data_IF_056112543888
#
_entry.id   IF_056112543888
#
_cell.length_a   1.000
_cell.length_b   1.000
_cell.length_c   1.000
_cell.angle_alpha   90.00
_cell.angle_beta   90.00
_cell.angle_gamma   90.00
#
_symmetry.space_group_name_H-M   'P 1'
#
loop_
_entity.id
_entity.type
_entity.pdbx_description
1 polymer ?
#
# COMPACT_ATOMS: atom_id res chain seq x y z
N UNK A 1 32.11 52.02 -20.65
CA UNK A 1 31.75 51.28 -21.43
C UNK A 1 30.72 50.62 -21.66
N UNK A 2 29.75 50.47 -22.79
CA UNK A 2 28.69 49.56 -22.86
C UNK A 2 28.93 48.23 -23.26
N UNK A 3 28.72 47.24 -22.34
CA UNK A 3 28.72 46.15 -22.12
C UNK A 3 27.87 45.89 -23.95
N UNK A 4 28.46 45.28 -24.85
CA UNK A 4 28.13 44.43 -26.26
C UNK A 4 27.82 43.13 -25.60
N UNK A 5 26.24 42.92 -25.88
CA UNK A 5 25.87 41.67 -25.68
C UNK A 5 25.89 40.63 -27.15
N UNK A 6 27.05 39.96 -27.40
CA UNK A 6 26.83 39.07 -28.61
C UNK A 6 25.38 38.61 -28.73
N UNK A 7 24.77 38.74 -29.88
CA UNK A 7 23.11 37.64 -30.13
C UNK A 7 23.43 36.77 -31.45
N UNK A 8 22.83 36.20 -31.63
CA UNK A 8 22.39 35.16 -32.44
C UNK A 8 20.99 34.50 -32.02
N UNK A 9 20.30 34.34 -33.30
CA UNK A 9 19.17 33.25 -33.27
C UNK A 9 18.84 31.67 -34.04
N UNK A 10 18.34 31.16 -33.78
CA UNK A 10 18.75 29.32 -34.08
C UNK A 10 17.39 29.15 -34.64
N UNK A 11 16.83 28.94 -35.50
CA UNK A 11 15.59 28.61 -36.16
C UNK A 11 15.08 27.01 -35.18
N UNK A 12 13.76 26.47 -34.69
CA UNK A 12 13.01 25.30 -34.04
C UNK A 12 12.72 25.21 -35.29
N UNK A 13 12.64 23.69 -34.43
CA UNK A 13 11.15 22.91 -35.51
C UNK A 13 10.04 23.29 -35.86
N UNK A 14 9.59 23.89 -34.49
CA UNK A 14 8.31 24.26 -35.09
C UNK A 14 8.23 25.84 -35.34
N UNK A 15 9.25 25.79 -36.08
CA UNK A 15 9.05 27.43 -37.00
C UNK A 15 9.48 28.73 -36.32
N UNK A 16 9.40 28.58 -35.15
CA UNK A 16 9.69 29.99 -33.91
C UNK A 16 11.87 30.14 -33.92
N UNK A 17 12.23 30.98 -33.68
CA UNK A 17 13.12 31.66 -33.38
C UNK A 17 13.94 31.58 -31.90
N UNK A 18 14.78 30.89 -31.61
CA UNK A 18 15.35 31.35 -30.18
C UNK A 18 16.96 32.36 -30.38
N UNK A 19 16.72 33.02 -29.72
CA UNK A 19 17.55 34.13 -29.56
C UNK A 19 18.26 33.89 -28.21
N UNK A 20 19.45 33.89 -28.61
CA UNK A 20 21.09 33.38 -27.82
C UNK A 20 21.56 34.86 -27.56
N UNK A 21 22.22 34.96 -25.95
CA UNK A 21 22.95 36.30 -25.84
C UNK A 21 24.40 35.71 -25.04
N UNK A 22 25.41 36.18 -25.30
CA UNK A 22 26.38 35.99 -24.92
C UNK A 22 26.95 37.17 -24.19
N UNK A 23 28.33 37.18 -23.66
CA UNK A 23 29.14 38.41 -23.26
C UNK A 23 30.40 38.14 -23.93
N UNK A 24 30.95 37.05 -24.57
CA UNK A 24 31.11 36.30 -25.46
C UNK A 24 31.22 35.95 -26.71
N UNK A 25 31.98 36.05 -27.65
CA UNK A 25 31.96 35.36 -29.08
C UNK A 25 31.97 33.91 -28.59
N UNK A 26 32.66 33.61 -27.81
CA UNK A 26 32.96 32.00 -27.97
C UNK A 26 31.55 31.59 -26.77
N UNK A 27 31.17 32.21 -25.69
CA UNK A 27 30.76 31.63 -25.00
C UNK A 27 28.58 31.83 -25.84
N UNK A 28 29.27 32.38 -27.34
CA UNK A 28 27.32 32.81 -28.14
C UNK A 28 27.65 31.26 -28.48
N UNK A 29 28.81 30.66 -29.16
CA UNK A 29 29.48 29.63 -30.12
C UNK A 29 28.99 28.29 -29.25
N UNK A 30 29.04 28.34 -27.91
CA UNK A 30 28.94 27.19 -27.46
C UNK A 30 27.11 26.89 -26.60
N UNK A 31 26.88 28.17 -26.94
CA UNK A 31 24.89 28.06 -26.62
C UNK A 31 24.54 27.54 -27.52
N UNK A 32 25.31 28.07 -28.57
CA UNK A 32 24.52 27.71 -29.99
C UNK A 32 24.63 26.41 -29.87
N UNK A 33 25.79 25.89 -29.78
CA UNK A 33 25.89 24.14 -29.81
C UNK A 33 25.20 23.55 -29.06
N UNK A 34 24.86 24.27 -27.97
CA UNK A 34 24.01 23.64 -27.05
C UNK A 34 22.63 23.10 -27.89
N UNK A 35 22.60 24.49 -28.24
CA UNK A 35 20.87 24.53 -28.37
C UNK A 35 20.45 23.56 -29.44
N UNK A 36 21.65 23.62 -30.90
CA UNK A 36 21.48 22.51 -31.71
C UNK A 36 21.86 21.52 -31.72
N UNK A 37 22.23 21.22 -30.49
CA UNK A 37 22.26 19.47 -30.25
C UNK A 37 21.12 19.14 -29.69
N UNK A 38 20.18 20.25 -28.62
CA UNK A 38 19.08 19.78 -28.20
C UNK A 38 17.72 19.80 -28.98
N UNK A 39 18.15 20.59 -30.22
CA UNK A 39 17.46 20.51 -31.90
C UNK A 39 17.29 19.42 -32.27
N UNK A 40 18.57 18.54 -32.46
CA UNK A 40 19.22 17.28 -32.81
C UNK A 40 18.47 16.01 -32.11
N UNK A 41 18.33 16.11 -30.77
CA UNK A 41 17.65 15.99 -30.23
C UNK A 41 16.05 15.18 -29.80
N UNK A 42 15.43 16.27 -30.96
CA UNK A 42 14.21 16.48 -30.60
C UNK A 42 13.39 17.04 -28.93
N UNK A 43 13.93 18.18 -28.71
CA UNK A 43 13.35 18.22 -27.55
C UNK A 43 12.77 19.60 -27.52
N UNK A 44 11.93 19.63 -27.01
CA UNK A 44 10.97 20.96 -26.75
C UNK A 44 11.73 22.29 -25.56
N UNK A 45 12.69 22.97 -26.38
CA UNK A 45 13.51 24.03 -25.63
C UNK A 45 12.48 25.28 -25.45
N UNK A 46 11.68 25.66 -25.94
CA UNK A 46 10.32 26.42 -25.14
C UNK A 46 9.63 25.99 -24.29
N UNK A 47 9.27 24.86 -24.02
CA UNK A 47 8.54 24.59 -22.66
C UNK A 47 10.02 25.28 -21.26
N UNK A 48 9.33 25.69 -21.13
CA UNK A 48 9.07 26.56 -19.40
C UNK A 48 8.16 26.09 -17.99
N UNK A 49 8.07 24.98 -17.85
CA UNK A 49 7.02 24.39 -17.23
C UNK A 49 7.60 24.11 -16.30
N UNK A 50 7.30 24.69 -14.80
CA UNK A 50 7.46 24.03 -13.55
C UNK A 50 7.43 22.50 -13.24
N UNK A 51 8.05 21.96 -12.56
CA UNK A 51 7.86 20.47 -11.87
C UNK A 51 6.54 20.24 -11.74
N UNK A 52 5.53 21.19 -10.91
CA UNK A 52 4.71 21.32 -10.37
C UNK A 52 3.72 20.92 -11.41
N UNK A 53 3.69 21.75 -12.71
CA UNK A 53 2.68 21.92 -13.48
C UNK A 53 2.94 20.47 -14.50
N UNK A 54 4.19 20.31 -14.36
CA UNK A 54 4.16 18.79 -15.78
C UNK A 54 4.02 17.63 -14.60
N UNK A 55 3.98 17.63 -13.44
CA UNK A 55 3.29 16.74 -12.40
C UNK A 55 2.16 16.65 -12.35
N UNK A 56 1.11 17.69 -12.57
CA UNK A 56 -0.20 17.62 -12.75
C UNK A 56 -0.36 16.93 -13.91
N UNK A 57 -0.12 17.53 -15.24
CA UNK A 57 -0.06 16.91 -16.15
C UNK A 57 -0.14 15.45 -16.09
N UNK A 58 1.05 15.05 -15.98
CA UNK A 58 1.55 13.35 -15.23
C UNK A 58 0.70 12.79 -14.91
N UNK A 59 0.41 13.18 -13.75
CA UNK A 59 -0.81 12.62 -12.59
C UNK A 59 -2.16 12.19 -13.28
N UNK A 60 -2.92 13.36 -14.17
CA UNK A 60 -4.04 13.65 -14.93
C UNK A 60 -4.16 13.07 -16.08
N UNK A 61 -2.73 12.28 -16.84
CA UNK A 61 -2.73 11.99 -18.42
C UNK A 61 -1.99 10.42 -17.49
N UNK A 62 -1.33 10.04 -16.91
CA UNK A 62 -0.83 9.07 -17.04
C UNK A 62 -1.05 7.64 -15.92
N UNK A 63 -1.90 8.81 -14.60
CA UNK A 63 -1.99 8.42 -13.72
C UNK A 63 -3.92 7.51 -13.31
N UNK A 64 -4.38 9.36 -13.38
CA UNK A 64 -5.85 8.82 -13.30
C UNK A 64 -6.69 8.17 -13.94
N UNK A 65 -6.07 7.97 -14.93
CA UNK A 65 -7.51 6.90 -16.00
C UNK A 65 -6.64 5.59 -15.58
N UNK A 66 -6.05 5.40 -15.03
CA UNK A 66 -4.96 3.87 -14.57
C UNK A 66 -5.41 3.42 -12.89
N UNK A 67 -5.56 4.17 -12.38
CA UNK A 67 -5.17 3.66 -10.93
C UNK A 67 -6.45 4.23 -10.43
N UNK A 68 -7.14 3.38 -9.60
CA UNK A 68 -8.54 3.25 -8.33
C UNK A 68 -7.73 4.34 -7.34
N UNK A 69 -9.08 5.23 -7.30
CA UNK A 69 -9.17 6.31 -6.29
C UNK A 69 -8.27 6.53 -5.02
N UNK A 70 -8.18 5.70 -4.34
CA UNK A 70 -7.69 5.18 -2.89
C UNK A 70 -5.76 5.70 -3.17
N UNK A 71 -5.38 4.77 -4.19
CA UNK A 71 -3.83 5.27 -4.99
C UNK A 71 -3.75 6.39 -5.26
N UNK A 72 -4.88 6.99 -6.08
CA UNK A 72 -4.57 8.21 -6.77
C UNK A 72 -4.51 9.24 -5.31
N UNK A 73 -4.94 9.55 -4.28
CA UNK A 73 -5.34 9.62 -2.73
C UNK A 73 -3.72 9.88 -2.41
N UNK A 74 -3.21 8.41 -2.31
CA UNK A 74 -2.21 8.35 -1.76
C UNK A 74 -0.77 8.51 -2.44
N UNK A 75 -1.33 8.88 -4.16
CA UNK A 75 -0.11 9.42 -4.82
C UNK A 75 0.01 10.80 -4.68
N UNK A 76 -0.93 11.53 -4.58
CA UNK A 76 -1.64 13.28 -4.00
C UNK A 76 -1.15 13.41 -3.03
N UNK A 77 -1.46 12.50 -1.92
CA UNK A 77 -0.46 13.17 -0.74
C UNK A 77 0.84 13.21 -0.90
N UNK A 78 1.45 12.14 -0.93
CA UNK A 78 2.46 12.03 -1.67
C UNK A 78 3.53 13.21 -2.29
N UNK A 79 2.99 13.75 -3.55
CA UNK A 79 3.46 14.91 -4.13
C UNK A 79 3.32 15.64 -3.67
N UNK A 80 2.23 16.30 -2.77
CA UNK A 80 1.57 17.68 -1.76
C UNK A 80 2.82 16.99 -0.84
N UNK A 81 2.61 16.12 0.26
CA UNK A 81 3.37 16.31 1.58
C UNK A 81 5.33 16.69 0.84
N UNK A 82 5.53 15.74 0.54
CA UNK A 82 7.10 15.47 0.22
C UNK A 82 7.93 15.61 -1.21
N UNK A 83 6.92 16.33 -2.21
CA UNK A 83 7.41 16.69 -3.60
C UNK A 83 7.44 17.78 -3.71
N UNK A 84 6.06 18.54 -3.47
CA UNK A 84 6.13 19.76 -4.03
C UNK A 84 6.69 21.10 -3.30
N UNK A 85 7.30 20.29 -1.89
CA UNK A 85 7.85 21.48 -1.04
C UNK A 85 9.02 22.01 -1.52
N UNK A 86 9.44 20.85 -1.90
CA UNK A 86 11.14 21.37 -2.52
C UNK A 86 11.27 21.28 -4.36
N UNK A 87 9.92 20.91 -5.22
CA UNK A 87 10.09 21.33 -6.63
C UNK A 87 9.30 21.87 -7.28
N UNK A 88 7.38 22.41 -6.31
CA UNK A 88 6.55 22.86 -7.30
C UNK A 88 6.75 24.26 -8.06
N UNK A 89 7.95 24.34 -7.91
CA UNK A 89 7.91 25.95 -8.68
C UNK A 89 9.53 25.94 -9.47
N UNK A 90 10.37 24.63 -9.08
CA UNK A 90 11.18 24.81 -10.26
C UNK A 90 11.21 24.65 -11.44
N UNK A 91 11.66 25.51 -12.40
CA UNK A 91 11.58 24.98 -13.60
C UNK A 91 12.16 23.42 -13.67
N UNK A 92 11.31 22.13 -15.06
CA UNK A 92 11.38 21.10 -15.20
C UNK A 92 12.96 20.69 -15.13
N UNK A 93 13.40 21.58 -16.36
CA UNK A 93 14.65 21.80 -16.95
C UNK A 93 16.22 21.91 -15.99
N UNK A 94 15.58 22.77 -14.62
CA UNK A 94 16.92 22.99 -13.91
C UNK A 94 16.54 22.09 -12.49
N UNK A 95 16.03 20.91 -12.45
CA UNK A 95 15.73 19.92 -11.24
C UNK A 95 17.34 19.21 -11.66
N UNK A 96 18.00 19.02 -10.52
CA UNK A 96 19.23 18.57 -10.51
C UNK A 96 18.84 17.58 -9.31
N UNK A 97 19.97 16.37 -9.55
CA UNK A 97 20.50 15.39 -8.83
C UNK A 97 20.26 15.59 -7.36
N UNK A 98 21.05 16.48 -6.90
CA UNK A 98 21.70 17.31 -5.48
C UNK A 98 20.08 17.19 -4.99
N UNK A 99 18.93 17.96 -5.93
CA UNK A 99 17.71 18.56 -5.02
C UNK A 99 16.86 17.02 -4.87
N UNK A 100 17.12 15.94 -6.19
CA UNK A 100 16.57 14.87 -5.69
C UNK A 100 16.81 14.06 -4.53
N UNK A 101 18.17 14.57 -3.91
CA UNK A 101 18.94 13.51 -3.48
C UNK A 101 18.40 13.83 -1.58
N UNK A 102 18.44 15.21 -2.09
CA UNK A 102 17.70 16.36 -0.81
C UNK A 102 16.10 15.80 -0.19
N UNK A 103 15.20 15.41 -0.91
CA UNK A 103 13.94 14.73 -0.67
C UNK A 103 14.08 13.67 -0.54
N UNK A 104 14.88 12.65 -0.73
CA UNK A 104 15.20 11.59 0.37
C UNK A 104 15.78 11.53 1.04
N UNK A 105 17.20 12.57 1.37
CA UNK A 105 17.22 12.48 2.82
C UNK A 105 16.42 12.81 3.98
N UNK A 106 15.63 14.11 3.37
CA UNK A 106 14.86 14.61 4.33
C UNK A 106 13.62 13.23 5.05
N UNK A 107 13.30 12.32 4.34
CA UNK A 107 12.47 11.65 4.41
C UNK A 107 13.15 10.07 5.16
N UNK A 108 14.37 10.66 5.84
CA UNK A 108 14.83 9.40 7.11
C UNK A 108 14.60 8.70 7.87
N UNK A 109 13.60 10.10 8.38
CA UNK A 109 13.23 9.18 9.51
C UNK A 109 12.00 8.68 9.11
N UNK A 110 11.38 8.47 8.23
CA UNK A 110 10.18 7.91 7.33
C UNK A 110 10.46 6.94 7.21
N UNK A 111 9.34 5.51 7.09
CA UNK A 111 9.24 4.47 6.67
C UNK A 111 10.00 4.21 5.27
N UNK A 112 10.81 3.23 4.75
CA UNK A 112 11.35 3.17 3.98
C UNK A 112 10.49 2.53 2.44
N UNK A 113 8.92 2.48 2.95
CA UNK A 113 7.71 2.23 1.70
C UNK A 113 7.28 3.75 1.61
N UNK A 114 7.40 4.71 2.26
CA UNK A 114 7.31 5.81 1.75
C UNK A 114 8.41 6.63 0.80
N UNK A 115 9.26 6.36 1.20
CA UNK A 115 10.46 6.65 0.41
C UNK A 115 10.42 5.95 -0.85
N UNK A 116 10.38 4.74 -0.71
CA UNK A 116 10.49 3.83 -2.19
C UNK A 116 9.18 4.47 -3.11
N UNK A 117 8.17 4.87 -2.57
CA UNK A 117 7.31 5.43 -3.43
C UNK A 117 7.36 7.15 -3.45
N UNK A 118 8.01 7.56 -2.53
CA UNK A 118 8.85 8.83 -3.27
C UNK A 118 9.20 8.64 -4.57
N UNK A 119 10.49 7.91 -4.39
CA UNK A 119 11.09 7.62 -5.75
C UNK A 119 10.67 7.32 -7.05
N UNK A 120 9.78 6.12 -6.28
CA UNK A 120 9.22 5.75 -7.61
C UNK A 120 8.45 6.86 -8.62
N UNK A 121 7.59 7.84 -8.08
CA UNK A 121 7.02 9.15 -8.49
C UNK A 121 7.92 9.81 -8.92
N UNK A 122 9.32 10.43 -8.58
CA UNK A 122 10.14 11.22 -9.18
C UNK A 122 10.13 10.47 -10.89
N UNK A 123 10.99 9.47 -10.64
CA UNK A 123 11.05 8.44 -11.78
C UNK A 123 9.96 8.50 -12.65
N UNK A 124 9.41 7.97 -11.93
CA UNK A 124 7.63 8.38 -13.01
C UNK A 124 7.20 9.87 -14.04
N UNK A 125 7.21 10.97 -13.23
CA UNK A 125 7.67 11.95 -13.65
C UNK A 125 8.58 12.50 -14.93
N UNK A 126 9.59 12.49 -14.47
CA UNK A 126 11.08 12.45 -15.18
C UNK A 126 11.02 11.77 -15.85
N UNK A 127 10.92 10.27 -15.94
CA UNK A 127 10.44 9.69 -17.25
C UNK A 127 10.06 9.89 -18.28
N UNK A 128 8.73 10.43 -18.09
CA UNK A 128 7.50 10.90 -18.47
C UNK A 128 8.20 12.22 -19.28
N UNK A 129 8.68 12.85 -18.48
CA UNK A 129 9.42 14.04 -19.18
C UNK A 129 10.17 13.53 -20.50
N UNK A 130 11.10 12.58 -19.95
CA UNK A 130 12.35 12.34 -21.21
C UNK A 130 11.56 11.75 -22.03
N UNK A 131 10.80 10.79 -22.16
CA UNK A 131 9.90 10.27 -23.37
C UNK A 131 8.74 11.43 -24.00
N UNK A 132 8.66 12.26 -23.14
CA UNK A 132 7.50 13.43 -23.87
C UNK A 132 8.67 14.75 -24.66
N UNK A 133 10.23 14.44 -24.63
CA UNK A 133 11.50 15.23 -25.24
C UNK A 133 11.35 16.53 -24.20
N UNK A 134 10.73 16.91 -23.25
CA UNK A 134 10.89 17.65 -22.51
C UNK A 134 12.35 18.31 -21.76
N UNK A 135 13.11 16.57 -21.00
CA UNK A 135 13.96 17.29 -21.07
C UNK A 135 15.16 16.09 -21.57
N UNK A 136 16.10 16.17 -21.59
CA UNK A 136 17.04 15.44 -22.76
C UNK A 136 17.36 14.16 -21.36
N UNK A 137 17.58 14.30 -20.10
CA UNK A 137 17.96 12.59 -19.69
C UNK A 137 16.86 13.14 -18.03
N UNK A 138 16.96 12.01 -17.47
CA UNK A 138 16.18 12.26 -16.05
C UNK A 138 17.08 12.53 -14.81
N UNK A 139 16.99 13.40 -13.69
CA UNK A 139 17.24 13.79 -13.00
C UNK A 139 17.86 12.66 -11.60
N UNK A 140 16.94 11.86 -11.48
CA UNK A 140 16.75 10.54 -10.62
C UNK A 140 18.43 10.11 -10.89
N UNK A 141 18.64 10.04 -10.17
CA UNK A 141 19.83 9.00 -9.72
C UNK A 141 19.53 7.65 -10.37
N UNK A 142 20.31 6.51 -11.01
CA UNK A 142 19.33 5.27 -11.43
C UNK A 142 20.00 4.31 -9.76
N UNK A 143 20.91 4.52 -9.14
CA UNK A 143 21.43 4.02 -8.12
C UNK A 143 21.13 4.74 -7.12
N UNK A 144 19.79 5.24 -6.93
CA UNK A 144 19.19 6.33 -5.57
C UNK A 144 18.96 5.29 -4.13
N UNK A 145 19.66 4.78 -3.12
CA UNK A 145 19.61 5.05 -2.08
C UNK A 145 18.40 4.98 -1.35
N UNK A 146 17.07 4.17 -0.99
CA UNK A 146 16.17 4.49 -0.06
C UNK A 146 16.87 4.36 1.08
N UNK A 147 16.87 5.52 2.13
CA UNK A 147 16.76 5.47 3.39
C UNK A 147 15.62 5.42 4.14
N UNK A 148 15.40 4.53 4.94
CA UNK A 148 14.19 4.69 5.92
C UNK A 148 14.18 3.71 6.92
N UNK A 149 13.00 4.09 7.89
CA UNK A 149 13.05 2.94 9.13
C UNK A 149 12.42 1.88 8.44
N UNK A 150 12.71 1.04 8.44
CA UNK A 150 12.19 -1.14 7.96
C UNK A 150 11.17 -0.56 9.41
N UNK A 151 10.24 -0.99 8.69
CA UNK A 151 8.87 -1.45 9.85
C UNK A 151 9.11 -2.44 10.20
N UNK A 152 8.99 -2.59 11.85
CA UNK A 152 9.43 -4.18 12.42
C UNK A 152 8.68 -5.30 11.87
N UNK A 153 8.72 -6.20 11.80
CA UNK A 153 8.30 -7.65 10.90
C UNK A 153 7.11 -7.68 12.20
N UNK A 154 6.28 -8.30 11.28
CA UNK A 154 4.86 -8.67 12.09
C UNK A 154 4.84 -9.93 12.61
N UNK A 155 4.85 -10.16 13.41
CA UNK A 155 5.25 -11.77 14.28
C UNK A 155 3.68 -12.29 14.05
N UNK A 156 3.19 -13.43 14.22
CA UNK A 156 1.63 -14.03 14.00
C UNK A 156 1.28 -14.49 15.56
N UNK A 157 0.58 -14.39 15.79
CA UNK A 157 -0.11 -14.66 17.37
C UNK A 157 -0.07 -15.84 17.51
N UNK A 158 0.45 -16.00 18.56
CA UNK A 158 -0.04 -17.22 19.17
C UNK A 158 -1.21 -17.99 19.38
N UNK A 159 -1.03 -19.19 19.90
CA UNK A 159 -2.38 -19.91 19.46
C UNK A 159 -3.16 -19.31 20.86
N UNK A 160 -2.30 -18.94 21.75
CA UNK A 160 -2.69 -18.31 23.80
C UNK A 160 -3.03 -16.82 23.11
N UNK A 161 -2.31 -15.89 22.45
CA UNK A 161 -2.67 -14.45 22.22
C UNK A 161 -3.94 -14.90 21.09
N UNK A 162 -4.08 -15.67 20.17
CA UNK A 162 -5.45 -15.38 19.83
C UNK A 162 -6.66 -15.64 20.59
N UNK A 163 -6.33 -17.07 21.46
CA UNK A 163 -7.37 -17.32 22.86
C UNK A 163 -7.85 -15.77 23.91
N UNK A 164 -7.26 -15.24 24.33
CA UNK A 164 -6.81 -13.91 24.73
C UNK A 164 -7.66 -13.11 24.09
N UNK A 165 -7.23 -12.76 22.43
CA UNK A 165 -7.83 -11.67 21.72
C UNK A 165 -8.87 -11.91 21.60
N UNK A 166 -10.02 -12.90 21.80
CA UNK A 166 -11.39 -13.47 21.45
C UNK A 166 -11.72 -13.36 22.66
N UNK A 167 -11.44 -14.06 23.75
CA UNK A 167 -11.68 -13.71 25.14
C UNK A 167 -12.38 -12.05 25.62
N UNK A 168 -11.20 -11.21 25.12
CA UNK A 168 -10.83 -10.12 25.31
C UNK A 168 -12.11 -8.68 24.63
N UNK A 169 -12.28 -9.65 23.61
CA UNK A 169 -13.49 -8.87 22.86
C UNK A 169 -15.22 -9.45 22.40
N UNK A 170 -14.98 -10.82 23.55
CA UNK A 170 -16.58 -11.77 23.56
C UNK A 170 -17.47 -11.19 23.78
N UNK A 171 -17.28 -9.92 24.40
CA UNK A 171 -18.77 -9.55 24.41
C UNK A 171 -19.10 -8.21 23.88
N UNK A 172 -18.40 -7.79 22.81
CA UNK A 172 -18.55 -7.03 22.02
C UNK A 172 -19.09 -7.17 20.49
N UNK A 173 -18.73 -6.47 19.04
CA UNK A 173 -19.23 -6.78 18.22
C UNK A 173 -17.73 -6.77 17.30
N UNK A 174 -16.70 -6.75 18.04
CA UNK A 174 -15.67 -7.13 17.15
C UNK A 174 -15.04 -8.52 16.96
N UNK A 175 -15.99 -9.04 18.08
CA UNK A 175 -15.74 -10.53 18.12
C UNK A 175 -15.89 -11.31 17.13
N UNK A 176 -17.22 -11.09 16.62
CA UNK A 176 -17.01 -12.01 15.32
C UNK A 176 -16.47 -11.40 13.97
N UNK A 177 -15.34 -10.38 13.37
CA UNK A 177 -14.94 -9.80 13.28
C UNK A 177 -13.83 -10.70 13.29
N UNK A 178 -12.95 -10.62 14.17
CA UNK A 178 -11.59 -11.06 14.81
C UNK A 178 -11.72 -12.79 14.81
N UNK A 179 -12.90 -13.63 15.02
CA UNK A 179 -13.21 -14.69 14.62
C UNK A 179 -13.12 -15.17 12.92
N UNK A 180 -13.87 -14.44 12.24
CA UNK A 180 -13.91 -14.75 11.09
C UNK A 180 -12.15 -14.81 10.21
N UNK A 181 -11.96 -13.30 10.87
CA UNK A 181 -10.08 -13.09 10.44
C UNK A 181 -9.20 -14.09 10.53
N UNK A 182 -9.34 -14.38 12.05
CA UNK A 182 -8.43 -15.50 12.74
C UNK A 182 -8.71 -16.88 11.85
N UNK A 183 -9.85 -17.18 11.50
CA UNK A 183 -10.44 -18.87 11.07
C UNK A 183 -10.81 -18.96 8.91
N UNK A 184 -10.53 -17.39 8.77
CA UNK A 184 -10.93 -17.96 7.01
C UNK A 184 -9.65 -16.95 6.75
N UNK A 185 -9.00 -16.14 7.78
CA UNK A 185 -7.64 -15.34 6.70
C UNK A 185 -8.13 -14.22 5.94
N UNK A 186 -9.36 -14.24 5.56
CA UNK A 186 -10.24 -13.18 4.81
C UNK A 186 -9.71 -11.80 4.70
N UNK A 187 -9.39 -10.92 4.06
CA UNK A 187 -8.99 -9.56 3.98
C UNK A 187 -10.50 -8.44 4.25
N UNK A 188 -10.18 -7.48 5.37
CA UNK A 188 -10.74 -6.68 5.73
C UNK A 188 -12.52 -6.26 4.85
N UNK A 189 -11.87 -5.93 3.85
CA UNK A 189 -12.97 -5.58 2.90
C UNK A 189 -13.70 -6.74 2.26
N UNK A 190 -13.50 -8.08 2.43
CA UNK A 190 -13.82 -9.38 2.54
C UNK A 190 -14.77 -9.75 3.38
N UNK A 191 -14.43 -9.33 4.63
CA UNK A 191 -15.08 -9.69 5.94
C UNK A 191 -16.65 -8.56 6.22
N UNK A 192 -16.06 -7.41 5.98
CA UNK A 192 -17.06 -6.26 5.63
C UNK A 192 -18.27 -6.46 4.69
N UNK A 193 -18.17 -6.96 3.57
CA UNK A 193 -18.76 -7.30 2.49
C UNK A 193 -19.29 -8.44 2.25
N UNK A 194 -18.85 -9.31 3.31
CA UNK A 194 -19.19 -11.03 3.52
C UNK A 194 -21.06 -10.92 3.75
N UNK A 195 -21.77 -11.87 2.84
CA UNK A 195 -23.26 -12.00 3.16
C UNK A 195 -23.61 -13.18 2.99
N UNK A 196 -25.15 -13.34 3.79
CA UNK A 196 -25.54 -14.76 3.89
C UNK A 196 -25.36 -15.56 2.98
N UNK A 197 -25.86 -15.21 1.74
CA UNK A 197 -25.50 -15.70 0.56
C UNK A 197 -24.27 -16.35 -0.19
N UNK A 198 -23.49 -15.95 0.58
CA UNK A 198 -22.28 -16.38 0.31
C UNK A 198 -21.10 -17.28 1.22
N UNK A 199 -22.41 -17.68 2.06
CA UNK A 199 -22.52 -18.75 3.31
C UNK A 199 -23.22 -20.16 2.85
N UNK A 200 -22.44 -21.27 2.44
CA UNK A 200 -23.34 -22.83 2.22
C UNK A 200 -23.33 -23.26 4.09
N UNK A 201 -23.88 -23.10 4.63
CA UNK A 201 -23.42 -24.14 5.98
C UNK A 201 -23.82 -25.34 5.69
N UNK A 202 -24.08 -25.75 5.34
CA UNK A 202 -24.91 -27.24 5.05
C UNK A 202 -23.25 -27.88 4.33
N UNK A 203 -22.69 -27.51 3.25
CA UNK A 203 -21.01 -27.89 2.58
C UNK A 203 -19.98 -26.98 3.53
N UNK A 204 -20.81 -26.33 4.63
CA UNK A 204 -19.84 -25.55 5.18
C UNK A 204 -18.34 -24.75 4.76
N UNK A 205 -19.07 -24.26 3.84
CA UNK A 205 -18.04 -23.20 2.65
C UNK A 205 -18.23 -21.79 2.66
N UNK A 206 -17.37 -20.96 2.60
CA UNK A 206 -17.56 -19.22 2.95
C UNK A 206 -16.81 -19.18 0.77
N UNK A 207 -18.28 -18.60 0.00
CA UNK A 207 -17.52 -18.28 -0.79
C UNK A 207 -17.15 -16.78 -0.90
N UNK A 208 -15.70 -16.47 -0.98
CA UNK A 208 -15.18 -15.57 -0.99
C UNK A 208 -15.48 -14.41 -2.43
N UNK A 209 -16.91 -13.55 -2.48
CA UNK A 209 -17.21 -13.28 -3.73
C UNK A 209 -17.38 -11.88 -3.38
N UNK A 210 -17.37 -11.34 -1.95
CA UNK A 210 -18.18 -9.98 -2.13
C UNK A 210 -16.76 -9.09 -1.46
N UNK A 211 -17.01 -7.78 -1.88
CA UNK A 211 -15.53 -7.03 -1.09
C UNK A 211 -16.18 -5.67 -0.55
N UNK A 212 -16.33 -4.98 0.45
CA UNK A 212 -16.75 -3.36 0.59
C UNK A 212 -15.70 -2.70 0.46
N UNK A 213 -15.48 -1.90 -0.19
CA UNK A 213 -14.62 -0.58 -0.53
C UNK A 213 -15.36 0.86 0.46
N UNK A 214 -14.81 1.12 1.31
CA UNK A 214 -14.80 2.39 1.69
C UNK A 214 -14.53 3.86 1.29
N UNK A 215 -15.47 4.50 1.06
CA UNK A 215 -15.40 5.91 0.47
C UNK A 215 -15.44 6.54 1.26
N UNK A 216 -15.18 8.04 0.56
CA UNK A 216 -15.58 9.44 1.91
C UNK A 216 -17.01 9.16 1.87
N UNK A 217 -17.89 8.91 1.02
CA UNK A 217 -19.55 8.93 1.15
C UNK A 217 -20.26 8.10 1.46
N UNK A 218 -19.61 6.54 1.16
CA UNK A 218 -20.05 5.87 1.39
C UNK A 218 -19.26 4.59 1.12
N UNK A 219 -19.90 3.33 1.99
CA UNK A 219 -19.41 1.73 1.70
C UNK A 219 -19.89 0.99 0.29
N UNK A 220 -19.32 0.76 -0.55
CA UNK A 220 -19.73 -0.04 -1.60
C UNK A 220 -19.25 -1.21 -1.83
N UNK A 221 -20.51 -2.26 -1.90
CA UNK A 221 -20.34 -3.83 -1.45
C UNK A 221 -20.35 -3.91 -3.73
N UNK A 222 -19.23 -4.55 -3.47
CA UNK A 222 -19.60 -5.48 -4.78
C UNK A 222 -18.33 -6.61 -5.20
N UNK A 223 -19.52 -7.11 -5.99
CA UNK A 223 -18.58 -8.75 -6.39
C UNK A 223 -17.50 -8.66 -7.49
N UNK A 224 -16.91 -7.52 -7.70
CA UNK A 224 -15.74 -7.05 -8.26
C UNK A 224 -14.46 -6.98 -7.39
N UNK A 225 -14.30 -8.27 -7.21
CA UNK A 225 -12.94 -8.47 -6.44
C UNK A 225 -11.61 -8.15 -7.48
N UNK A 226 -10.22 -7.32 -6.55
CA UNK A 226 -9.61 -7.14 -7.48
C UNK A 226 -8.66 -7.87 -8.02
N UNK A 227 -8.67 -8.68 -8.35
CA UNK A 227 -8.36 -9.91 -8.72
C UNK A 227 -9.11 -11.26 -9.33
N UNK A 228 -9.04 -11.94 -10.02
CA UNK A 228 -9.37 -13.29 -10.48
C UNK A 228 -8.88 -14.72 -9.28
N UNK A 229 -8.05 -14.58 -8.72
CA UNK A 229 -7.19 -15.14 -7.42
C UNK A 229 -8.07 -14.82 -5.87
N UNK A 230 -9.05 -13.77 -5.85
CA UNK A 230 -9.31 -13.35 -4.80
C UNK A 230 -10.89 -14.12 -4.53
N UNK A 231 -11.65 -14.77 -5.68
CA UNK A 231 -12.63 -15.89 -5.91
C UNK A 231 -11.98 -16.88 -5.37
N UNK A 232 -12.49 -17.46 -4.33
CA UNK A 232 -12.03 -18.39 -3.67
C UNK A 232 -13.52 -18.89 -2.55
N UNK A 233 -13.35 -20.35 -2.18
CA UNK A 233 -14.15 -21.30 -1.13
C UNK A 233 -12.99 -21.46 -0.31
N UNK A 234 -13.42 -21.31 0.99
CA UNK A 234 -12.74 -21.42 2.38
C UNK A 234 -13.35 -22.61 3.15
N UNK A 235 -13.35 -23.56 3.78
CA UNK A 235 -13.66 -24.43 4.50
C UNK A 235 -13.78 -23.40 5.87
N UNK A 236 -15.27 -23.90 6.33
CA UNK A 236 -15.67 -22.95 7.38
C UNK A 236 -15.37 -23.58 8.63
N UNK A 237 -14.36 -23.30 9.75
CA UNK A 237 -14.27 -24.47 10.69
C UNK A 237 -14.97 -24.45 11.94
N UNK A 238 -15.15 -25.77 12.91
CA UNK A 238 -16.48 -25.81 13.75
C UNK A 238 -16.92 -24.58 14.53
N UNK A 239 -16.25 -24.20 15.57
CA UNK A 239 -16.32 -22.80 16.02
C UNK A 239 -17.20 -21.93 15.33
N UNK A 240 -16.67 -21.59 14.44
CA UNK A 240 -17.06 -20.50 13.26
C UNK A 240 -18.58 -20.84 13.09
N UNK A 241 -18.05 -21.84 12.80
CA UNK A 241 -20.03 -23.04 12.19
C UNK A 241 -20.65 -23.05 13.33
N UNK A 242 -20.55 -22.87 13.92
CA UNK A 242 -21.66 -23.15 15.52
C UNK A 242 -22.18 -21.77 15.92
N UNK A 243 -21.27 -20.48 15.76
CA UNK A 243 -21.27 -19.14 15.52
C UNK A 243 -22.22 -18.30 14.53
N UNK A 244 -21.86 -18.90 13.39
CA UNK A 244 -23.01 -18.56 12.12
C UNK A 244 -24.11 -18.83 12.37
N UNK A 245 -24.21 -19.83 12.90
CA UNK A 245 -25.16 -21.03 12.60
C UNK A 245 -26.49 -20.35 13.47
N UNK A 246 -25.45 -19.84 14.66
CA UNK A 246 -26.64 -19.27 15.71
C UNK A 246 -27.09 -17.60 15.19
N UNK A 247 -26.16 -17.26 15.02
CA UNK A 247 -26.51 -15.49 13.95
C UNK A 247 -27.41 -15.74 13.06
N UNK A 248 -27.55 -16.58 12.18
CA UNK A 248 -28.42 -16.86 10.88
C UNK A 248 -30.09 -16.51 11.23
N UNK A 249 -30.49 -17.48 12.31
CA UNK A 249 -31.81 -17.61 12.56
C UNK A 249 -32.07 -16.19 13.46
N UNK A 250 -31.56 -15.09 13.58
CA UNK A 250 -31.74 -14.01 14.22
C UNK A 250 -31.33 -12.92 13.43
N UNK A 251 -31.09 -12.52 12.26
CA UNK A 251 -30.21 -11.93 11.08
C UNK A 251 -31.50 -11.01 10.33
N UNK A 252 -31.65 -9.90 10.86
CA UNK A 252 -32.52 -9.54 9.77
C UNK A 252 -31.71 -8.22 8.40
N UNK A 253 -30.30 -8.13 7.87
CA UNK A 253 -29.65 -7.74 7.27
C UNK A 253 -29.13 -9.29 6.21
N UNK A 254 -28.90 -8.78 4.82
CA UNK A 254 -28.32 -9.76 4.22
C UNK A 254 -26.60 -9.70 4.28
N UNK A 255 -25.79 -9.26 5.23
CA UNK A 255 -25.00 -8.67 5.68
C UNK A 255 -24.86 -9.76 6.79
N UNK A 256 -23.38 -10.28 6.82
CA UNK A 256 -22.96 -10.87 8.09
C UNK A 256 -22.52 -9.54 9.46
N UNK A 257 -21.65 -8.86 8.90
CA UNK A 257 -21.66 -7.39 9.98
C UNK A 257 -22.18 -6.37 9.00
N UNK A 258 -23.36 -5.83 9.91
CA UNK A 258 -23.60 -4.69 9.09
C UNK A 258 -23.74 -3.40 10.18
N UNK A 259 -24.28 -2.19 9.98
CA UNK A 259 -24.80 -1.09 10.77
C UNK A 259 -26.39 -2.03 11.42
N UNK A 260 -26.70 -1.21 12.69
CA UNK A 260 -28.14 -1.38 13.06
C UNK A 260 -29.45 -1.01 12.08
N UNK A 261 -29.17 -0.28 11.22
CA UNK A 261 -29.86 0.01 10.00
C UNK A 261 -30.08 -1.16 9.19
N UNK A 262 -29.38 -2.23 8.86
CA UNK A 262 -29.09 -3.15 8.17
C UNK A 262 -28.40 -3.27 6.67
N UNK A 263 -27.59 -2.15 6.58
CA UNK A 263 -26.60 -1.50 5.86
C UNK A 263 -25.20 -1.99 5.96
N UNK A 264 -24.18 -2.34 5.22
CA UNK A 264 -22.91 -2.51 5.47
C UNK A 264 -22.48 -1.78 5.94
N UNK A 265 -21.37 -2.16 6.93
CA UNK A 265 -20.78 -1.17 8.07
C UNK A 265 -20.08 0.47 6.84
N UNK A 266 -19.88 1.40 7.59
CA UNK A 266 -19.05 2.81 6.94
C UNK A 266 -17.96 1.93 7.42
N UNK A 267 -17.12 3.19 6.95
CA UNK A 267 -15.94 3.29 7.56
C UNK A 267 -15.60 4.03 9.11
N UNK A 268 -16.23 4.87 9.03
CA UNK A 268 -16.81 5.33 10.80
C UNK A 268 -17.38 3.99 11.60
N UNK A 269 -18.14 3.11 11.33
CA UNK A 269 -18.71 2.13 11.74
C UNK A 269 -17.44 1.31 12.27
N UNK A 270 -16.49 0.75 11.14
CA UNK A 270 -15.90 -0.14 11.10
C UNK A 270 -15.13 0.27 12.06
N UNK A 271 -14.16 1.47 11.62
CA UNK A 271 -12.92 2.42 12.97
C UNK A 271 -13.59 2.43 14.85
N UNK A 272 -15.00 2.01 14.71
CA UNK A 272 -15.58 2.25 15.70
C UNK A 272 -15.63 0.59 16.75
N UNK A 273 -15.87 -0.20 15.87
CA UNK A 273 -15.80 -1.73 15.72
C UNK A 273 -14.39 -1.77 16.08
N UNK A 274 -13.62 -2.02 15.55
CA UNK A 274 -11.61 -2.03 15.56
C UNK A 274 -11.10 -1.51 16.91
N UNK A 275 -11.32 0.12 17.05
CA UNK A 275 -11.01 0.64 18.76
C UNK A 275 -11.83 -0.13 19.70
N UNK A 276 -12.69 -1.26 20.12
CA UNK A 276 -12.80 -2.20 20.65
C UNK A 276 -11.35 -2.84 20.65
N UNK A 277 -10.81 -3.46 19.93
CA UNK A 277 -10.10 -4.12 19.96
C UNK A 277 -8.54 -3.24 20.35
N UNK A 278 -8.50 -1.87 19.71
CA UNK A 278 -7.59 -1.14 19.92
C UNK A 278 -7.01 -0.74 21.18
N UNK A 279 -8.08 -0.38 21.98
CA UNK A 279 -8.38 0.23 22.85
C UNK A 279 -7.94 -0.69 24.36
N UNK A 280 -8.09 -2.10 24.17
CA UNK A 280 -7.04 -3.36 25.00
C UNK A 280 -6.07 -4.02 24.63
N UNK A 281 -5.58 -3.22 23.69
CA UNK A 281 -3.88 -3.36 23.05
C UNK A 281 -2.94 -2.19 23.66
N UNK A 282 -1.85 -2.85 23.99
CA UNK A 282 -0.25 -1.67 24.43
C UNK A 282 0.18 -2.39 23.34
N UNK A 283 0.64 -0.80 23.33
CA UNK A 283 1.96 -0.20 22.17
C UNK A 283 3.21 -0.24 23.04
N UNK A 284 3.16 0.24 24.76
CA UNK A 284 4.24 0.02 25.93
C UNK A 284 3.42 -1.11 27.23
N UNK A 285 4.14 -2.04 27.27
CA UNK A 285 4.09 -2.66 27.63
C UNK A 285 3.59 -2.02 29.57
N UNK A 286 4.42 -1.16 29.49
CA UNK A 286 3.69 -0.26 31.21
C UNK A 286 2.35 0.02 31.12
N UNK A 287 1.65 0.38 30.38
CA UNK A 287 0.20 0.77 29.61
C UNK A 287 -0.47 -0.38 30.00
N UNK A 288 -0.18 -1.89 30.06
CA UNK A 288 -0.84 -2.99 30.55
C UNK A 288 -1.45 -3.10 32.21
N UNK A 289 -3.04 -3.25 32.33
CA UNK A 289 -3.55 -2.68 32.96
C UNK A 289 -3.94 -1.43 33.24
N UNK A 290 -3.91 -1.05 32.49
CA UNK A 290 -4.35 1.06 32.50
C UNK A 290 -5.60 0.89 31.95
N UNK A 291 -6.29 2.07 32.42
CA UNK A 291 -7.50 2.81 30.86
C UNK A 291 -7.04 3.08 29.98
N UNK A 292 -7.54 3.18 28.96
CA UNK A 292 -7.33 3.88 27.42
C UNK A 292 -8.15 5.06 27.78
N UNK A 293 -7.30 5.55 27.15
CA UNK A 293 -7.77 6.87 26.95
C UNK A 293 -9.11 7.43 26.64
N UNK A 294 -10.02 8.15 26.96
CA UNK A 294 -11.68 8.27 26.95
C UNK A 294 -12.40 6.96 27.08
N UNK A 295 -11.97 6.10 27.58
CA UNK A 295 -12.93 4.87 27.96
C UNK A 295 -13.22 4.43 29.15
N UNK A 296 -13.48 3.32 29.58
CA UNK A 296 -13.97 2.40 30.50
C UNK A 296 -12.99 1.51 30.80
N UNK A 297 -12.61 0.73 29.42
CA UNK A 297 -12.03 -0.57 28.92
C UNK A 297 -10.51 -0.50 29.11
N UNK A 298 -10.40 -1.59 29.99
CA UNK A 298 -8.73 -2.00 30.64
C UNK A 298 -8.12 -2.37 29.42
N UNK A 299 -6.44 -2.05 29.33
CA UNK A 299 -5.52 -2.44 28.37
C UNK A 299 -5.48 -4.13 29.11
N UNK A 300 -5.88 -5.50 28.42
CA UNK A 300 -5.51 -6.08 28.85
C UNK A 300 -4.81 -7.52 27.60
N UNK A 301 -4.63 -6.47 26.68
CA UNK A 301 -3.27 -7.31 25.39
C UNK A 301 -1.99 -6.93 25.81
N UNK A 302 -1.18 -7.93 25.86
CA UNK A 302 0.16 -7.35 25.92
C UNK A 302 0.95 -7.33 24.26
N UNK A 303 0.17 -7.37 23.51
CA UNK A 303 0.21 -7.45 22.20
C UNK A 303 -0.48 -6.10 20.74
N UNK A 304 -0.37 -5.85 20.21
CA UNK A 304 -0.49 -5.19 19.07
C UNK A 304 -1.59 -5.72 18.23
N UNK A 305 -2.56 -5.48 17.97
CA UNK A 305 -3.38 -6.31 16.82
C UNK A 305 -3.99 -5.92 15.85
N UNK A 306 -3.62 -5.98 14.41
CA UNK A 306 -4.42 -5.56 13.21
C UNK A 306 -5.32 -6.53 12.82
N UNK A 307 -5.83 -5.77 11.41
CA UNK A 307 -6.73 -6.65 11.19
C UNK A 307 -5.85 -7.53 10.16
N UNK A 308 -4.87 -7.28 9.44
CA UNK A 308 -4.17 -7.58 8.39
C UNK A 308 -3.18 -8.51 9.26
N UNK A 309 -2.66 -8.06 10.51
CA UNK A 309 -1.85 -9.16 11.77
C UNK A 309 -3.15 -10.75 11.99
N UNK A 310 -4.06 -10.45 11.72
CA UNK A 310 -5.17 -11.58 12.15
C UNK A 310 -4.89 -12.82 10.38
N UNK A 311 -5.55 -12.09 9.30
CA UNK A 311 -4.66 -12.58 8.18
C UNK A 311 -3.42 -13.47 8.46
N UNK A 312 -2.64 -12.77 8.53
CA UNK A 312 -1.38 -13.31 8.72
C UNK A 312 -1.22 -14.09 9.73
N UNK A 313 -1.94 -14.23 10.82
CA UNK A 313 -1.57 -15.51 11.82
C UNK A 313 -2.64 -16.50 11.01
N UNK A 314 -3.54 -16.52 10.96
CA UNK A 314 -4.14 -17.70 9.79
C UNK A 314 -2.95 -18.28 8.40
N UNK A 315 -2.26 -17.44 7.96
CA UNK A 315 -2.20 -18.04 6.83
C UNK A 315 -0.43 -19.10 7.80
N UNK A 316 -0.14 -18.06 8.62
CA UNK A 316 1.00 -18.87 9.53
C UNK A 316 0.53 -20.13 9.86
N UNK A 317 -0.16 -20.19 10.77
CA UNK A 317 -1.58 -21.61 10.96
C UNK A 317 -1.31 -22.79 10.12
N UNK A 318 -1.71 -21.96 8.47
CA UNK A 318 -1.66 -23.02 7.56
C UNK A 318 -0.40 -23.41 7.53
N UNK A 319 0.61 -22.82 6.90
CA UNK A 319 1.97 -23.48 7.08
C UNK A 319 2.58 -24.42 8.37
N UNK A 320 2.07 -24.04 9.50
CA UNK A 320 2.39 -24.49 10.94
C UNK A 320 1.66 -25.82 10.50
N UNK A 321 0.41 -26.15 10.16
CA UNK A 321 -0.25 -27.44 9.79
C UNK A 321 0.28 -28.11 8.37
N UNK A 322 1.51 -28.07 8.10
CA UNK A 322 2.00 -28.70 7.03
C UNK A 322 1.44 -28.90 5.48
N UNK A 323 0.31 -27.56 5.26
CA UNK A 323 -0.54 -27.38 4.04
C UNK A 323 0.35 -26.85 2.55
N UNK A 324 0.01 -27.39 1.85
CA UNK A 324 1.08 -27.43 0.29
C UNK A 324 0.62 -25.49 -0.05
N UNK A 325 1.86 -25.12 -0.31
CA UNK A 325 2.16 -23.66 -0.72
C UNK A 325 0.98 -23.06 -1.63
N UNK A 326 0.73 -24.09 -2.51
CA UNK A 326 -0.46 -23.43 -3.54
C UNK A 326 -2.28 -23.37 -3.03
N UNK A 327 -2.05 -24.69 -2.15
CA UNK A 327 -3.52 -24.62 -1.24
C UNK A 327 -3.58 -23.48 -0.51
N UNK A 328 -2.46 -23.05 0.62
CA UNK A 328 -2.54 -21.59 1.20
C UNK A 328 -2.52 -20.68 0.27
N UNK A 329 -1.85 -20.23 -0.91
CA UNK A 329 -1.98 -19.35 -1.60
C UNK A 329 -4.00 -18.99 -2.37
N UNK A 330 -4.04 -20.46 -2.72
CA UNK A 330 -5.21 -19.97 -2.99
C UNK A 330 -6.50 -19.82 -1.69
N UNK A 331 -5.97 -20.34 -0.41
CA UNK A 331 -6.99 -19.74 0.71
C UNK A 331 -6.91 -18.46 0.83
N UNK A 332 -5.64 -18.21 0.91
CA UNK A 332 -4.89 -16.73 1.56
C UNK A 332 -5.33 -15.72 0.42
N UNK A 333 -6.20 -16.23 -0.92
CA UNK A 333 -6.36 -15.06 -2.43
C UNK A 333 -5.11 -14.41 -2.31
N UNK A 334 -4.05 -15.32 -2.50
CA UNK A 334 -2.58 -14.39 -3.00
C UNK A 334 -2.05 -14.38 -4.50
N UNK A 335 -2.13 -13.12 -5.30
CA UNK A 335 -1.86 -13.38 -6.68
C UNK A 335 -0.77 -14.18 -7.37
N UNK A 336 0.35 -14.06 -6.47
CA UNK A 336 1.64 -14.76 -6.53
C UNK A 336 1.78 -15.97 -5.31
N UNK A 337 2.71 -16.45 -6.05
CA UNK A 337 3.46 -17.30 -4.58
C UNK A 337 4.17 -16.99 -3.87
N UNK A 338 4.97 -15.64 -4.12
CA UNK A 338 6.14 -14.58 -3.21
C UNK A 338 5.29 -13.59 -2.49
N UNK A 339 3.89 -13.23 -2.58
CA UNK A 339 3.07 -13.23 -1.71
C UNK A 339 3.66 -14.34 -0.20
N UNK A 340 2.72 -15.12 -0.53
CA UNK A 340 2.76 -16.76 0.66
C UNK A 340 3.88 -17.01 1.12
N UNK A 341 5.12 -16.83 0.06
CA UNK A 341 6.46 -17.19 0.10
C UNK A 341 6.75 -15.87 1.65
N UNK A 342 6.74 -14.58 1.72
CA UNK A 342 7.01 -13.80 2.20
C UNK A 342 6.42 -13.77 3.83
N UNK A 343 5.15 -14.36 3.89
CA UNK A 343 4.77 -14.82 5.39
C UNK A 343 5.70 -15.91 6.04
N UNK A 344 6.16 -16.73 5.32
CA UNK A 344 6.76 -18.21 5.36
C UNK A 344 8.21 -17.77 5.72
N UNK A 345 8.82 -16.84 4.95
CA UNK A 345 10.26 -16.70 5.45
C UNK A 345 10.59 -16.42 6.75
N UNK A 346 9.29 -15.58 7.16
CA UNK A 346 9.11 -15.23 8.77
C UNK A 346 9.32 -16.49 9.80
N UNK A 347 8.58 -17.06 9.63
CA UNK A 347 8.20 -18.54 10.13
C UNK A 347 9.78 -19.58 10.52
N UNK A 348 10.41 -19.45 9.37
CA UNK A 348 11.62 -20.87 9.18
C UNK A 348 12.76 -20.40 9.86
N UNK A 349 13.46 -19.45 10.70
CA UNK A 349 14.39 -19.06 11.36
C UNK A 349 14.77 -19.96 12.29
N UNK A 350 13.39 -20.18 13.29
CA UNK A 350 13.91 -20.85 14.38
C UNK A 350 13.30 -22.02 15.43
N UNK A 351 11.90 -22.75 14.16
CA UNK A 351 11.32 -23.69 14.67
C UNK A 351 11.78 -24.72 13.52
N UNK A 352 12.62 -24.68 12.51
CA UNK A 352 12.75 -25.98 11.19
C UNK A 352 14.08 -26.66 11.43
N UNK A 353 14.92 -25.68 11.94
CA UNK A 353 16.05 -26.39 12.10
C UNK A 353 16.28 -27.96 12.42
N UNK A 354 15.59 -28.06 13.58
CA UNK A 354 15.28 -29.60 13.67
C UNK A 354 14.53 -30.55 12.76
N UNK A 355 13.30 -29.87 12.76
CA UNK A 355 12.20 -30.97 12.06
C UNK A 355 12.95 -30.93 10.23
N UNK A 356 13.36 -30.14 10.11
CA UNK A 356 14.66 -30.49 8.74
C UNK A 356 15.60 -31.02 8.66
N UNK A 357 16.41 -31.34 9.82
CA UNK A 357 17.02 -32.05 9.89
C UNK A 357 16.69 -33.72 10.29
N UNK A 358 16.02 -33.77 10.82
CA UNK A 358 14.99 -34.82 10.92
C UNK A 358 14.18 -35.62 10.24
N UNK A 359 13.80 -34.75 9.20
CA UNK A 359 13.14 -35.02 7.71
C UNK A 359 13.87 -35.19 6.61
N UNK A 360 15.09 -34.94 6.80
CA UNK A 360 16.17 -35.11 5.67
C UNK A 360 17.06 -36.37 5.90
N UNK A 361 17.37 -36.25 7.31
CA UNK A 361 17.66 -38.01 7.53
C UNK A 361 16.41 -39.34 7.21
N UNK A 362 15.39 -38.93 7.67
CA UNK A 362 14.33 -40.13 7.67
C UNK A 362 14.18 -40.16 5.95
N UNK A 363 14.29 -38.73 5.37
CA UNK A 363 14.21 -39.22 3.40
C UNK A 363 15.70 -39.56 2.62
N UNK A 364 16.52 -39.50 3.40
CA UNK A 364 18.18 -39.73 2.75
C UNK A 364 18.97 -41.09 3.72
N UNK A 365 18.08 -41.65 5.24
CA UNK A 365 18.86 -42.45 5.77
C UNK A 365 17.51 -44.09 5.45
#
# INVERSE_FOLDING_TARGET
MANELFRTSVMLPNGKRKWIRSKSKEGLEQKKKEVMLQIGTGLDILDNSTFGEYAEVWFNVYKKPYLRQKSLEALRNALNNHIYPFLRDVPLKKVSPMQIQLIVASLAKNSKSLNDKVIQILRGVFNAAVDNNLIAKSPVPTKIKSKGVRTKEKTALTADQSKRLLDAVSSTRAYLFCLIALQTGMRRGEICGLMWEDIDLDRQIIHVRHNAVFTSSQTIVSEALKTSAAVRDIPIPPTLLGTLKGLKSSSGSPFILHMENGKPLSQSSFSNLWDMVRRRTVDDPAELGTKATNSKMVRSLDFHVTPHLLRHTYITRLFESGLDIKEIQYLAGHTTVDMTLRVYTHYQHETRQQDTANKVCAALG
#
